data_IF_521247269969
#
_entry.id   IF_521247269969
#
_cell.length_a   1.000
_cell.length_b   1.000
_cell.length_c   1.000
_cell.angle_alpha   90.00
_cell.angle_beta   90.00
_cell.angle_gamma   90.00
#
_symmetry.space_group_name_H-M   'P 1'
#
loop_
_entity.id
_entity.type
_entity.pdbx_description
1 polymer ?
#
# COMPACT_ATOMS: atom_id res chain seq x y z
N UNK A 1 -10.57 -3.04 48.23
CA UNK A 1 -9.47 -3.68 47.46
C UNK A 1 -9.66 -4.24 46.08
N UNK A 2 -10.80 -5.44 46.12
CA UNK A 2 -11.22 -6.30 45.18
C UNK A 2 -12.01 -5.90 44.11
N UNK A 3 -13.20 -4.82 44.16
CA UNK A 3 -13.78 -3.76 43.49
C UNK A 3 -12.93 -3.74 42.39
N UNK A 4 -11.96 -2.48 43.14
CA UNK A 4 -10.88 -2.15 42.03
C UNK A 4 -10.19 -2.68 41.28
N UNK A 5 -9.95 -3.99 41.33
CA UNK A 5 -9.01 -4.83 40.61
C UNK A 5 -9.78 -5.45 39.57
N UNK A 6 -10.86 -5.64 40.03
CA UNK A 6 -12.22 -6.14 38.82
C UNK A 6 -12.27 -4.95 37.83
N UNK A 7 -13.13 -3.82 38.20
CA UNK A 7 -12.88 -2.77 37.57
C UNK A 7 -11.28 -2.58 36.12
N UNK A 8 -10.33 -2.30 36.90
CA UNK A 8 -9.39 -2.35 36.27
C UNK A 8 -8.91 -3.63 35.55
N UNK A 9 -9.19 -5.56 35.73
CA UNK A 9 -8.99 -5.84 34.96
C UNK A 9 -10.72 -5.86 33.90
N UNK A 10 -11.74 -5.84 34.27
CA UNK A 10 -12.86 -5.24 32.92
C UNK A 10 -12.39 -3.98 32.11
N UNK A 11 -11.71 -2.91 32.73
CA UNK A 11 -11.15 -1.74 31.93
C UNK A 11 -10.23 -2.37 30.79
N UNK A 12 -9.28 -2.83 31.43
CA UNK A 12 -7.84 -3.58 30.33
C UNK A 12 -8.47 -4.70 29.49
N UNK A 13 -9.41 -5.22 29.81
CA UNK A 13 -9.87 -6.04 28.63
C UNK A 13 -10.89 -5.29 27.77
N UNK A 14 -11.86 -4.24 28.01
CA UNK A 14 -12.53 -3.62 27.21
C UNK A 14 -11.21 -3.06 25.91
N UNK A 15 -9.78 -2.23 26.82
CA UNK A 15 -8.78 -1.86 25.47
C UNK A 15 -8.50 -3.17 25.14
N UNK A 16 -8.16 -4.56 25.26
CA UNK A 16 -7.99 -5.24 24.40
C UNK A 16 -8.42 -5.42 23.25
N UNK A 17 -9.93 -5.81 23.52
CA UNK A 17 -10.77 -6.07 22.58
C UNK A 17 -10.83 -4.71 21.53
N UNK A 18 -11.17 -3.60 22.25
CA UNK A 18 -11.02 -2.32 21.53
C UNK A 18 -9.87 -2.65 20.18
N UNK A 19 -8.23 -2.48 20.95
CA UNK A 19 -6.98 -2.60 19.85
C UNK A 19 -7.61 -3.99 18.66
N UNK A 20 -8.23 -5.13 19.60
CA UNK A 20 -8.54 -5.88 18.30
C UNK A 20 -8.93 -5.54 17.30
N UNK A 21 -10.25 -4.64 16.90
CA UNK A 21 -11.44 -4.19 16.54
C UNK A 21 -10.85 -3.42 15.56
N UNK A 22 -9.54 -3.05 15.95
CA UNK A 22 -9.01 -1.89 14.96
C UNK A 22 -7.85 -2.56 14.34
N UNK A 23 -7.33 -3.39 14.80
CA UNK A 23 -6.83 -3.92 14.07
C UNK A 23 -7.26 -5.29 12.85
N UNK A 24 -8.53 -5.42 12.99
CA UNK A 24 -9.44 -5.41 11.58
C UNK A 24 -10.69 -5.11 11.44
N UNK A 25 -10.29 -3.96 10.99
CA UNK A 25 -10.84 -2.59 10.48
C UNK A 25 -11.18 -3.35 8.73
N UNK A 26 -12.18 -3.22 8.42
CA UNK A 26 -12.35 -3.22 6.60
C UNK A 26 -12.35 -2.35 6.33
N UNK A 27 -11.33 -0.96 6.73
CA UNK A 27 -11.86 0.61 6.17
C UNK A 27 -11.18 0.24 4.66
N UNK A 28 -11.45 1.36 4.07
CA UNK A 28 -11.09 1.66 2.62
C UNK A 28 -11.28 3.01 2.35
N UNK A 29 -10.62 4.23 2.82
CA UNK A 29 -10.63 5.79 2.65
C UNK A 29 -10.58 5.68 1.43
N UNK A 30 -11.49 6.94 1.11
CA UNK A 30 -11.91 7.02 0.10
C UNK A 30 -11.24 8.38 -0.49
N UNK A 31 -10.46 8.72 -1.10
CA UNK A 31 -9.26 10.02 -1.55
C UNK A 31 -9.47 10.49 -2.37
N UNK A 32 -9.46 11.86 -2.82
CA UNK A 32 -9.53 12.35 -4.34
C UNK A 32 -8.11 13.62 -4.26
N UNK A 33 -7.02 13.21 -5.17
CA UNK A 33 -5.88 13.79 -5.84
C UNK A 33 -6.38 14.58 -6.97
N UNK A 34 -5.64 16.02 -6.81
CA UNK A 34 -5.67 16.77 -8.15
C UNK A 34 -3.97 16.76 -8.50
N UNK A 35 -3.94 17.20 -9.85
CA UNK A 35 -2.47 17.30 -10.20
C UNK A 35 -2.28 18.24 -11.33
N UNK A 36 -1.61 19.03 -11.27
CA UNK A 36 -1.50 20.00 -12.37
C UNK A 36 -0.95 19.13 -13.30
N UNK A 37 -0.16 18.01 -13.32
CA UNK A 37 0.20 17.33 -14.69
C UNK A 37 -0.07 16.56 -14.89
N UNK A 38 -1.45 16.01 -14.34
CA UNK A 38 -2.11 14.85 -14.70
C UNK A 38 -2.99 15.10 -16.29
N UNK A 39 -2.87 14.16 -17.40
CA UNK A 39 -2.91 14.59 -18.60
C UNK A 39 -4.50 14.28 -18.45
N UNK A 40 -5.35 15.50 -19.00
CA UNK A 40 -6.96 15.64 -18.46
C UNK A 40 -7.46 14.39 -19.69
N UNK A 41 -7.26 14.46 -21.33
CA UNK A 41 -7.25 13.19 -21.27
C UNK A 41 -7.48 11.71 -21.02
N UNK A 42 -7.27 11.32 -19.88
CA UNK A 42 -7.29 10.23 -19.54
C UNK A 42 -8.57 10.23 -18.71
N UNK A 43 -8.81 11.82 -17.90
CA UNK A 43 -10.01 11.69 -17.08
C UNK A 43 -10.03 11.77 -15.62
N UNK A 44 -10.97 10.63 -15.28
CA UNK A 44 -10.14 10.60 -13.75
C UNK A 44 -10.03 9.04 -13.59
N UNK A 45 -9.11 8.99 -13.11
CA UNK A 45 -8.09 7.09 -13.18
C UNK A 45 -8.29 6.89 -11.77
N UNK A 46 -8.65 5.49 -11.43
CA UNK A 46 -8.79 5.02 -9.87
C UNK A 46 -7.82 3.93 -9.61
N UNK A 47 -7.23 4.32 -8.63
CA UNK A 47 -6.27 3.27 -7.69
C UNK A 47 -6.83 2.87 -6.52
N UNK A 48 -7.22 1.16 -6.11
CA UNK A 48 -6.91 0.57 -5.02
C UNK A 48 -5.78 0.32 -4.33
N UNK A 49 -5.29 1.14 -3.35
CA UNK A 49 -3.99 0.44 -3.26
C UNK A 49 -4.34 0.44 -1.47
N UNK A 50 -3.69 -1.03 -1.67
CA UNK A 50 -3.67 -1.88 -0.12
C UNK A 50 -1.59 -2.70 0.19
N UNK A 51 -1.24 -2.39 1.36
CA UNK A 51 -0.36 -2.93 1.87
C UNK A 51 -0.33 -3.58 2.89
N UNK A 52 1.04 -4.19 3.22
CA UNK A 52 0.82 -5.01 4.54
C UNK A 52 0.54 -5.21 4.64
N UNK A 53 -0.40 -6.86 4.59
CA UNK A 53 -1.64 -7.69 4.52
C UNK A 53 -1.03 -9.03 5.39
N UNK A 54 0.10 -9.35 4.91
CA UNK A 54 0.55 -10.47 5.91
C UNK A 54 -0.27 -11.54 6.37
N UNK A 55 -0.84 -12.03 7.52
CA UNK A 55 -1.70 -13.21 7.73
C UNK A 55 -2.80 -12.94 7.51
N UNK A 56 -3.48 -11.82 7.17
CA UNK A 56 -4.56 -11.25 6.95
C UNK A 56 -5.96 -11.91 5.28
N UNK A 57 -6.72 -12.40 5.75
CA UNK A 57 -7.86 -12.66 4.63
C UNK A 57 -8.18 -10.92 4.10
N UNK A 58 -8.47 -10.84 2.67
CA UNK A 58 -9.09 -9.56 1.94
C UNK A 58 -10.62 -10.14 2.07
N UNK A 59 -11.06 -9.39 3.42
CA UNK A 59 -12.50 -8.97 3.33
C UNK A 59 -13.42 -8.94 2.09
N UNK A 60 -14.27 -9.74 1.66
CA UNK A 60 -15.68 -9.31 1.16
C UNK A 60 -15.97 -8.03 0.73
N UNK A 61 -16.06 -7.43 2.23
CA UNK A 61 -16.56 -5.93 2.22
C UNK A 61 -16.12 -5.04 1.48
N UNK A 62 -14.51 -4.91 1.68
CA UNK A 62 -13.22 -4.63 1.14
C UNK A 62 -13.77 -4.71 -0.61
N UNK A 63 -14.00 -5.61 -1.05
CA UNK A 63 -14.21 -6.08 -2.36
C UNK A 63 -15.55 -5.52 -2.88
N UNK A 64 -16.51 -5.57 -2.44
CA UNK A 64 -17.72 -4.69 -2.17
C UNK A 64 -17.86 -3.41 -2.60
N UNK A 65 -16.46 -2.59 -1.81
CA UNK A 65 -17.14 -1.47 -1.80
C UNK A 65 -16.24 -0.72 -3.06
N UNK A 66 -15.14 -1.21 -3.70
CA UNK A 66 -14.28 -0.72 -4.80
C UNK A 66 -14.95 -1.44 -5.63
N UNK A 67 -15.46 -2.57 -6.03
CA UNK A 67 -16.27 -3.02 -7.05
C UNK A 67 -16.81 -2.22 -8.36
N UNK A 68 -16.25 -2.36 -9.75
CA UNK A 68 -17.17 -1.48 -10.60
C UNK A 68 -16.06 0.16 -10.37
N UNK A 69 -14.98 0.58 -9.34
CA UNK A 69 -14.38 2.25 -9.33
C UNK A 69 -13.32 1.77 -9.35
N UNK A 70 -12.22 0.70 -9.89
CA UNK A 70 -11.07 0.58 -9.67
C UNK A 70 -10.65 0.25 -11.24
N UNK A 71 -9.70 0.87 -11.75
CA UNK A 71 -8.88 1.17 -12.80
C UNK A 71 -7.50 -0.18 -12.79
N UNK A 72 -7.49 -0.23 -11.33
CA UNK A 72 -6.22 -0.96 -11.26
C UNK A 72 -6.04 -1.11 -9.71
N UNK A 73 -5.31 -1.93 -9.35
CA UNK A 73 -5.07 -2.88 -7.97
C UNK A 73 -3.23 -2.95 -8.11
N UNK A 74 -2.98 -1.93 -6.53
CA UNK A 74 -1.41 -1.88 -6.29
C UNK A 74 -1.80 -2.46 -4.97
N UNK A 75 -1.02 -3.74 -4.53
CA UNK A 75 -0.17 -3.89 -3.47
C UNK A 75 0.89 -3.67 -3.34
N UNK A 76 1.47 -2.33 -2.51
CA UNK A 76 2.10 -2.22 -1.85
C UNK A 76 3.53 -2.60 -0.81
N UNK A 77 3.71 -3.90 -1.52
CA UNK A 77 4.08 -4.77 -0.18
C UNK A 77 3.81 -5.15 0.78
N UNK A 78 4.57 -6.48 1.45
CA UNK A 78 4.06 -7.02 2.76
C UNK A 78 3.00 -7.55 2.50
N UNK A 79 2.46 -8.78 1.30
CA UNK A 79 1.51 -9.35 1.01
C UNK A 79 1.34 -10.53 2.00
N UNK A 80 2.66 -10.96 2.07
CA UNK A 80 2.90 -12.10 2.92
C UNK A 80 4.28 -11.79 3.95
N UNK A 81 4.38 -13.00 4.99
CA UNK A 81 5.19 -13.04 5.85
C UNK A 81 5.79 -14.55 6.37
N UNK A 82 6.52 -14.98 6.53
CA UNK A 82 6.81 -16.59 7.39
C UNK A 82 5.57 -16.74 7.94
N UNK A 83 5.45 -18.54 8.04
CA UNK A 83 4.57 -19.19 8.25
C UNK A 83 2.92 -18.69 7.87
N UNK A 84 2.42 -18.34 6.76
CA UNK A 84 1.52 -17.97 5.86
C UNK A 84 1.22 -18.65 4.93
N UNK A 85 0.35 -19.90 4.70
CA UNK A 85 0.08 -20.60 3.48
C UNK A 85 -0.08 -19.97 2.19
N UNK A 86 0.85 -20.48 1.09
CA UNK A 86 0.97 -19.79 -0.28
C UNK A 86 -0.81 -19.76 -0.58
N UNK A 87 -1.71 -20.80 -0.27
CA UNK A 87 -2.96 -20.87 -0.70
C UNK A 87 -3.66 -19.59 -0.28
N UNK A 88 -3.12 -19.23 1.34
CA UNK A 88 -4.02 -17.51 1.24
C UNK A 88 -3.48 -16.82 0.93
N UNK A 89 -2.27 -16.64 0.18
CA UNK A 89 -1.71 -15.52 -0.73
C UNK A 89 -2.30 -15.90 -2.11
N UNK A 90 -2.48 -16.89 -3.13
CA UNK A 90 -3.20 -17.21 -3.57
C UNK A 90 -4.46 -17.34 -3.62
N UNK A 91 -4.80 -16.94 -2.42
CA UNK A 91 -7.10 -16.86 -2.65
C UNK A 91 -6.77 -14.86 -2.38
N UNK A 92 -6.31 -13.95 -1.95
CA UNK A 92 -5.98 -12.89 -1.59
C UNK A 92 -5.89 -12.52 -3.06
N UNK A 93 -4.68 -13.00 -3.77
CA UNK A 93 -4.67 -12.32 -5.13
C UNK A 93 -5.68 -12.65 -5.96
N UNK A 94 -6.47 -13.58 -5.74
CA UNK A 94 -7.71 -14.07 -6.99
C UNK A 94 -8.68 -13.13 -6.44
N UNK A 95 -8.98 -12.51 -5.35
CA UNK A 95 -10.29 -11.94 -4.99
C UNK A 95 -9.47 -10.70 -5.49
N UNK A 96 -8.44 -10.06 -5.41
CA UNK A 96 -8.09 -8.72 -6.27
C UNK A 96 -7.74 -8.74 -7.67
N UNK A 97 -7.69 -9.48 -7.97
CA UNK A 97 -7.46 -9.82 -9.84
C UNK A 97 -8.89 -10.42 -10.38
N UNK A 98 -9.75 -10.23 -9.48
CA UNK A 98 -11.53 -10.32 -10.25
C UNK A 98 -12.00 -8.77 -9.73
N UNK A 99 -11.21 -8.13 -9.61
CA UNK A 99 -11.77 -6.72 -9.60
C UNK A 99 -10.69 -5.87 -10.75
N UNK A 100 -9.81 -5.82 -10.89
CA UNK A 100 -8.82 -4.95 -11.83
C UNK A 100 -7.76 -5.84 -11.95
N UNK A 101 -7.00 -4.95 -13.16
CA UNK A 101 -5.43 -5.39 -13.02
C UNK A 101 -4.33 -5.07 -11.76
N UNK A 102 -3.81 -6.25 -10.94
CA UNK A 102 -3.54 -6.27 -9.87
C UNK A 102 -1.75 -6.43 -10.43
N UNK A 103 -0.82 -4.92 -9.71
CA UNK A 103 0.63 -5.03 -9.74
C UNK A 103 0.74 -4.86 -8.08
N UNK A 104 2.06 -5.48 -8.18
CA UNK A 104 2.83 -5.79 -7.04
C UNK A 104 4.32 -5.11 -6.97
N UNK A 105 4.38 -4.86 -5.65
CA UNK A 105 6.20 -4.61 -5.41
C UNK A 105 6.06 -4.87 -4.05
N UNK A 106 7.69 -5.63 -3.82
CA UNK A 106 8.31 -6.54 -2.89
C UNK A 106 8.16 -5.66 -1.88
N UNK A 107 7.87 -6.26 -0.26
CA UNK A 107 8.06 -5.80 1.47
C UNK A 107 8.98 -6.89 1.78
N UNK A 108 9.63 -6.28 2.67
CA UNK A 108 10.64 -6.75 3.54
C UNK A 108 10.19 -8.60 3.77
N UNK A 109 8.88 -8.36 4.45
CA UNK A 109 8.47 -9.71 5.03
C UNK A 109 8.25 -10.72 3.50
N UNK A 110 7.85 -10.30 2.73
CA UNK A 110 7.65 -11.14 1.48
C UNK A 110 8.94 -11.79 0.81
N UNK A 111 9.82 -11.48 1.30
CA UNK A 111 11.52 -12.22 1.45
C UNK A 111 11.59 -13.11 2.46
N UNK A 112 10.99 -13.12 3.61
CA UNK A 112 10.56 -14.32 4.48
C UNK A 112 10.40 -15.77 3.89
N UNK A 113 9.51 -15.69 2.77
CA UNK A 113 9.27 -16.81 2.32
C UNK A 113 9.37 -17.36 1.23
N UNK A 114 9.89 -18.34 0.45
CA UNK A 114 10.20 -18.85 -0.89
C UNK A 114 9.55 -18.15 -1.72
N UNK A 115 10.45 -17.25 -2.58
CA UNK A 115 10.00 -16.61 -3.55
C UNK A 115 9.73 -16.68 -4.77
N UNK A 116 10.58 -18.60 -5.27
CA UNK A 116 9.97 -19.18 -6.71
C UNK A 116 8.37 -19.51 -6.14
N UNK A 117 7.72 -20.17 -5.09
CA UNK A 117 6.27 -20.11 -5.02
C UNK A 117 5.22 -19.32 -5.07
N UNK A 118 5.90 -17.84 -4.74
CA UNK A 118 5.48 -16.59 -4.86
C UNK A 118 5.03 -16.01 -6.33
N UNK A 119 6.17 -15.77 -7.37
CA UNK A 119 6.37 -15.52 -8.42
C UNK A 119 5.38 -17.23 -9.21
N UNK A 120 5.24 -18.32 -8.65
CA UNK A 120 4.71 -19.06 -9.44
C UNK A 120 2.70 -18.75 -9.68
N UNK A 121 2.52 -18.17 -8.39
CA UNK A 121 1.14 -17.75 -7.71
C UNK A 121 0.72 -16.54 -8.56
N UNK A 122 1.84 -15.41 -8.74
CA UNK A 122 1.94 -14.51 -9.37
C UNK A 122 1.50 -14.78 -11.13
N UNK A 123 2.34 -15.39 -11.58
CA UNK A 123 2.27 -16.09 -12.86
C UNK A 123 1.16 -16.69 -13.01
N UNK A 124 0.34 -17.60 -12.43
CA UNK A 124 -0.58 -18.19 -12.79
C UNK A 124 -1.67 -17.50 -12.64
N UNK A 125 -1.91 -16.40 -12.01
CA UNK A 125 -2.69 -15.51 -11.60
C UNK A 125 -2.70 -14.52 -12.23
N UNK A 126 -1.86 -14.20 -13.22
CA UNK A 126 -1.43 -12.91 -13.87
C UNK A 126 -1.64 -11.46 -13.31
N UNK A 127 -1.04 -11.82 -12.12
CA UNK A 127 -0.27 -9.99 -11.05
C UNK A 127 1.04 -9.97 -11.88
N UNK A 128 0.92 -8.40 -11.78
CA UNK A 128 2.17 -7.78 -12.71
C UNK A 128 3.09 -7.27 -11.71
N UNK A 129 4.33 -8.30 -11.57
CA UNK A 129 5.56 -7.88 -10.93
C UNK A 129 6.29 -6.54 -11.08
N UNK A 130 6.24 -5.31 -10.38
CA UNK A 130 6.52 -4.33 -10.05
C UNK A 130 7.90 -4.22 -9.63
N UNK A 131 9.70 -5.22 -10.10
CA UNK A 131 10.80 -5.76 -9.18
C UNK A 131 11.70 -4.83 -9.90
N UNK A 132 12.02 -3.52 -9.28
CA UNK A 132 12.87 -2.46 -10.50
C UNK A 132 12.27 -2.56 -11.63
N UNK A 133 10.86 -1.91 -12.02
CA UNK A 133 10.85 -2.09 -13.46
C UNK A 133 9.71 -0.77 -13.33
N UNK A 134 9.25 -0.56 -14.91
CA UNK A 134 8.35 0.30 -15.13
C UNK A 134 7.06 -0.43 -16.19
N UNK A 135 6.65 0.18 -15.31
CA UNK A 135 4.95 0.09 -16.50
C UNK A 135 4.11 0.84 -16.91
N UNK A 136 3.66 0.77 -17.64
CA UNK A 136 2.95 2.10 -18.93
C UNK A 136 1.61 1.32 -19.05
N UNK A 137 0.61 2.52 -18.13
CA UNK A 137 -0.67 2.26 -18.51
C UNK A 137 -1.22 3.39 -19.79
N UNK A 138 -1.42 3.03 -20.90
CA UNK A 138 -1.63 3.95 -22.21
C UNK A 138 -3.50 3.82 -22.05
N UNK A 139 -4.14 5.40 -21.98
CA UNK A 139 -5.32 5.53 -21.88
C UNK A 139 -5.40 7.09 -22.55
N UNK A 140 -6.35 7.27 -23.61
CA UNK A 140 -6.42 8.02 -24.83
C UNK A 140 -5.34 8.77 -25.21
N UNK A 141 -4.09 7.94 -25.89
CA UNK A 141 -3.11 8.65 -26.11
C UNK A 141 -1.91 9.45 -25.21
N UNK A 142 -2.50 9.00 -23.34
CA UNK A 142 -1.37 9.63 -22.72
C UNK A 142 -0.95 8.62 -22.02
N UNK A 143 0.21 8.38 -21.07
CA UNK A 143 0.53 7.64 -20.46
C UNK A 143 0.91 7.83 -18.69
N UNK A 144 0.63 6.56 -17.86
CA UNK A 144 0.79 6.49 -16.51
C UNK A 144 2.12 5.60 -16.37
N UNK A 145 2.89 6.06 -15.78
CA UNK A 145 4.05 5.43 -15.67
C UNK A 145 4.40 5.02 -14.36
N UNK A 146 3.64 3.20 -13.76
CA UNK A 146 4.39 2.86 -12.07
C UNK A 146 5.67 2.40 -12.59
N UNK A 147 5.87 3.18 -11.89
CA UNK A 147 7.82 2.78 -11.38
C UNK A 147 7.43 2.01 -9.76
N UNK A 148 8.07 0.65 -10.05
CA UNK A 148 7.88 -0.46 -8.45
C UNK A 148 9.80 0.02 -8.27
N UNK A 149 9.81 -0.18 -7.11
CA UNK A 149 10.97 -0.29 -6.64
C UNK A 149 11.30 -0.96 -5.94
N UNK A 150 12.19 -2.10 -5.45
CA UNK A 150 12.49 -3.56 -4.55
C UNK A 150 12.73 -2.49 -3.45
N UNK A 151 12.17 -3.26 -2.27
CA UNK A 151 12.40 -2.77 -0.76
C UNK A 151 14.30 -2.68 -0.73
N UNK A 152 14.32 -1.57 0.20
CA UNK A 152 15.90 -1.13 0.18
C UNK A 152 16.48 -1.53 0.73
N UNK A 153 16.23 -3.30 1.59
CA UNK A 153 16.92 -4.10 2.54
C UNK A 153 17.33 -5.22 1.56
N UNK A 154 16.81 -4.97 0.16
CA UNK A 154 17.78 -5.54 -0.84
C UNK A 154 18.61 -4.60 -1.41
N UNK A 155 19.31 -5.08 -2.89
CA UNK A 155 20.16 -4.45 -3.64
C UNK A 155 19.64 -3.45 -4.83
N UNK A 156 19.50 -2.23 -4.66
CA UNK A 156 18.65 -1.68 -5.14
C UNK A 156 19.37 -1.31 -6.30
N UNK A 157 19.12 -1.03 -7.70
CA UNK A 157 19.76 -0.42 -9.09
C UNK A 157 20.26 0.63 -9.05
N UNK A 158 21.30 1.04 -10.01
CA UNK A 158 21.60 2.62 -9.95
C UNK A 158 20.47 3.34 -10.35
N UNK A 159 20.02 3.88 -9.58
CA UNK A 159 18.48 4.69 -9.75
C UNK A 159 18.76 5.82 -10.24
N UNK A 160 19.83 6.45 -11.14
CA UNK A 160 20.09 7.25 -11.88
C UNK A 160 19.33 6.93 -13.39
N UNK A 161 20.26 5.88 -13.27
CA UNK A 161 20.13 5.15 -15.20
C UNK A 161 18.69 4.55 -14.91
N UNK A 162 18.62 4.00 -13.66
CA UNK A 162 16.96 3.32 -13.98
C UNK A 162 15.79 4.34 -14.19
N UNK A 163 15.95 5.71 -13.53
CA UNK A 163 14.86 6.89 -13.69
C UNK A 163 15.23 7.41 -15.16
N UNK A 164 16.51 7.35 -15.29
CA UNK A 164 16.36 8.13 -16.71
C UNK A 164 15.96 7.27 -18.10
N UNK A 165 15.39 6.15 -17.98
CA UNK A 165 14.73 5.36 -18.89
C UNK A 165 13.37 5.71 -18.21
N UNK A 166 12.63 6.33 -17.67
CA UNK A 166 11.17 6.78 -17.70
C UNK A 166 10.74 7.91 -18.26
N UNK A 167 10.06 7.26 -19.38
CA UNK A 167 9.66 8.26 -20.27
C UNK A 167 9.15 9.86 -19.59
N UNK A 168 9.93 10.95 -19.86
CA UNK A 168 9.71 12.00 -19.28
C UNK A 168 8.08 12.67 -19.45
N UNK A 169 7.45 12.30 -20.29
CA UNK A 169 6.26 12.89 -20.90
C UNK A 169 5.10 12.36 -20.04
N UNK A 170 5.04 10.89 -19.25
CA UNK A 170 4.41 10.14 -18.72
C UNK A 170 4.18 11.12 -17.16
N UNK A 171 2.82 10.74 -16.34
CA UNK A 171 2.29 10.90 -15.40
C UNK A 171 3.59 10.07 -14.45
N UNK A 172 4.01 10.14 -13.62
CA UNK A 172 4.90 9.25 -12.43
C UNK A 172 4.08 9.20 -11.29
N UNK A 173 4.06 7.42 -11.08
CA UNK A 173 4.01 7.10 -9.88
C UNK A 173 5.41 6.09 -9.29
N UNK A 174 5.29 6.62 -8.25
CA UNK A 174 6.08 5.63 -7.68
C UNK A 174 5.67 4.90 -6.51
N UNK A 175 6.15 3.75 -6.51
CA UNK A 175 5.45 2.32 -5.66
C UNK A 175 6.81 2.09 -4.92
N UNK A 176 6.76 2.16 -3.58
CA UNK A 176 8.10 1.78 -2.89
C UNK A 176 7.51 1.20 -1.66
N UNK A 177 7.52 -0.01 -0.98
CA UNK A 177 6.96 -0.77 -0.25
C UNK A 177 8.18 0.30 1.26
N UNK A 178 8.63 0.80 1.35
CA UNK A 178 9.12 1.60 2.91
C UNK A 178 9.12 2.99 2.04
N UNK A 179 9.02 3.96 2.44
CA UNK A 179 8.49 5.25 2.70
C UNK A 179 10.19 6.12 2.31
N UNK A 180 11.01 5.53 2.86
CA UNK A 180 12.21 6.33 3.04
C UNK A 180 13.45 5.95 1.84
N UNK A 181 12.43 4.81 0.86
CA UNK A 181 13.14 4.66 -0.24
C UNK A 181 13.25 5.88 -1.48
N UNK A 182 11.99 6.80 -0.98
CA UNK A 182 11.56 7.79 -1.86
C UNK A 182 12.83 8.96 -1.50
N UNK A 183 13.61 8.53 -0.49
CA UNK A 183 14.98 9.83 -0.56
C UNK A 183 16.17 9.11 -0.89
N UNK A 184 16.35 8.29 -1.88
CA UNK A 184 17.16 7.67 -2.14
C UNK A 184 16.98 7.65 -4.27
N UNK A 185 15.68 8.46 -4.79
CA UNK A 185 15.59 8.66 -5.41
C UNK A 185 15.92 9.69 -6.22
N UNK A 186 16.80 9.63 -7.44
CA UNK A 186 16.93 11.26 -7.78
C UNK A 186 16.35 12.10 -8.35
N UNK A 187 16.29 13.16 -8.27
CA UNK A 187 15.17 14.38 -8.86
C UNK A 187 13.69 13.97 -8.40
N UNK A 188 13.23 13.00 -7.54
CA UNK A 188 12.22 13.02 -6.57
C UNK A 188 10.80 14.13 -7.34
N UNK A 189 11.45 15.26 -7.07
CA UNK A 189 10.46 16.13 -7.33
C UNK A 189 9.53 15.81 -9.01
N UNK A 190 10.21 15.55 -9.79
CA UNK A 190 9.54 14.75 -11.11
C UNK A 190 8.39 13.65 -10.97
N UNK A 191 8.79 12.51 -9.91
CA UNK A 191 7.37 12.17 -9.80
C UNK A 191 6.45 12.50 -8.72
N UNK A 192 5.17 12.68 -9.59
CA UNK A 192 3.98 13.25 -8.95
C UNK A 192 3.40 12.73 -7.76
N UNK A 193 3.53 11.71 -7.46
CA UNK A 193 3.03 10.53 -6.60
C UNK A 193 3.54 9.10 -6.14
N UNK A 194 3.89 8.46 -5.14
CA UNK A 194 4.60 8.00 -4.05
C UNK A 194 3.47 7.14 -3.60
N UNK A 195 3.77 5.97 -3.45
CA UNK A 195 2.62 5.01 -2.85
C UNK A 195 3.48 3.97 -1.99
N UNK A 196 3.47 3.78 -0.29
CA UNK A 196 4.32 3.23 0.37
C UNK A 196 3.47 2.86 1.88
N UNK A 197 3.65 1.28 2.25
CA UNK A 197 3.15 0.94 3.34
C UNK A 197 4.54 0.69 4.35
N UNK A 198 4.67 -0.56 5.57
CA UNK A 198 5.52 -0.95 5.94
C UNK A 198 5.34 0.08 7.66
N UNK A 199 4.87 0.91 7.78
CA UNK A 199 5.43 1.65 9.03
C UNK A 199 4.07 1.23 10.06
N UNK A 200 3.06 0.57 9.25
CA UNK A 200 1.80 0.12 10.38
C UNK A 200 1.70 1.74 10.84
N UNK A 201 1.71 2.51 10.40
CA UNK A 201 1.35 3.64 11.33
C UNK A 201 1.88 4.14 12.74
N UNK A 202 2.96 2.66 12.89
CA UNK A 202 3.45 2.83 14.71
C UNK A 202 2.60 1.56 15.48
N UNK A 203 1.57 1.01 14.52
CA UNK A 203 0.35 0.02 15.24
C UNK A 203 -0.04 -0.07 16.12
N UNK A 204 0.98 0.52 17.18
CA UNK A 204 0.31 0.81 18.64
C UNK A 204 0.40 1.89 19.05
N UNK A 205 -0.14 3.26 19.76
CA UNK A 205 -0.04 4.52 19.46
C UNK A 205 -0.73 4.76 20.78
N UNK A 206 0.02 5.22 21.84
CA UNK A 206 -0.12 5.57 23.17
C UNK A 206 -0.16 7.15 23.55
N UNK A 207 -1.46 7.98 23.24
CA UNK A 207 -1.57 9.20 23.07
C UNK A 207 -0.98 10.13 22.02
N UNK A 208 -1.18 9.45 20.80
CA UNK A 208 -1.07 9.56 19.49
C UNK A 208 0.74 9.14 19.22
N UNK A 209 1.54 8.87 19.98
CA UNK A 209 2.95 8.67 19.95
C UNK A 209 3.34 7.23 19.61
N UNK A 210 4.29 7.35 18.82
CA UNK A 210 4.17 5.66 17.88
C UNK A 210 5.93 5.31 17.57
N UNK A 211 6.44 4.20 17.38
CA UNK A 211 7.33 4.75 16.59
C UNK A 211 7.99 4.48 15.31
N UNK A 212 6.82 5.09 14.55
CA UNK A 212 6.99 5.52 13.18
C UNK A 212 5.70 6.39 13.51
N UNK A 213 5.53 7.33 12.25
CA UNK A 213 4.48 8.09 11.67
C UNK A 213 3.43 7.52 11.57
N UNK A 214 2.09 8.12 12.10
CA UNK A 214 0.85 8.07 11.23
C UNK A 214 0.65 7.93 9.83
N UNK A 215 0.17 6.74 9.24
CA UNK A 215 0.10 7.08 7.51
C UNK A 215 -1.07 8.04 7.20
N UNK A 216 -0.85 8.49 6.16
CA UNK A 216 -2.04 9.48 5.26
C UNK A 216 -0.96 10.40 3.88
N UNK A 217 -2.05 11.41 3.64
CA UNK A 217 -1.45 11.99 2.73
C UNK A 217 -0.64 13.56 2.97
N UNK A 218 0.75 13.65 2.54
CA UNK A 218 1.37 14.56 2.38
C UNK A 218 2.10 15.34 1.38
N UNK A 219 2.80 16.44 1.39
CA UNK A 219 3.13 16.61 0.56
C UNK A 219 4.37 16.58 0.90
N UNK A 220 5.98 16.42 -0.11
CA UNK A 220 7.48 16.42 0.08
C UNK A 220 7.93 17.31 -1.15
N UNK A 221 8.38 18.40 -0.85
CA UNK A 221 8.63 19.67 -1.89
C UNK A 221 7.16 19.38 -3.17
N UNK A 222 7.30 19.12 -4.60
CA UNK A 222 6.23 18.70 -5.38
C UNK A 222 5.65 17.77 -5.02
N UNK A 223 6.15 16.55 -4.52
CA UNK A 223 5.84 15.62 -4.18
C UNK A 223 4.17 14.97 -3.71
N UNK A 224 3.67 14.16 -4.21
CA UNK A 224 2.79 14.07 -3.40
C UNK A 224 2.96 12.18 -2.57
N UNK A 225 3.19 12.37 -1.16
CA UNK A 225 3.50 11.09 -0.82
C UNK A 225 2.25 10.48 0.19
N UNK A 226 1.71 9.29 0.08
CA UNK A 226 0.83 8.49 0.95
C UNK A 226 1.26 7.34 1.39
N UNK A 227 1.31 7.34 2.96
CA UNK A 227 1.60 6.59 3.30
C UNK A 227 0.62 5.54 4.38
N UNK A 228 0.11 4.38 3.89
CA UNK A 228 -0.69 3.88 4.31
C UNK A 228 -0.11 2.83 6.11
N UNK A 229 -1.40 3.08 6.65
CA UNK A 229 -1.22 1.93 8.21
C UNK A 229 -1.15 0.84 7.54
N UNK A 230 -1.37 -0.23 6.82
CA UNK A 230 -1.96 -1.33 5.87
C UNK A 230 -2.93 -1.87 6.93
N UNK A 231 -2.87 -3.11 5.88
CA UNK A 231 -4.02 -3.28 5.98
C UNK A 231 -4.18 -4.75 7.18
N UNK A 232 -3.02 -5.66 7.50
CA UNK A 232 -2.66 -6.33 8.08
C UNK A 232 -2.14 -5.88 9.64
N UNK A 233 -1.32 -6.85 10.45
CA UNK A 233 -0.70 -6.04 11.73
C UNK A 233 0.73 -7.13 11.78
N UNK A 234 1.31 -6.99 12.31
CA UNK A 234 2.66 -7.31 12.70
C UNK A 234 3.13 -7.42 14.40
N UNK A 235 3.90 -8.74 14.26
CA UNK A 235 4.00 -9.83 15.54
C UNK A 235 2.61 -9.81 16.39
N UNK A 236 1.59 -8.85 16.36
CA UNK A 236 0.68 -8.93 17.75
C UNK A 236 -0.84 -8.54 16.29
N UNK A 237 -1.91 -9.71 16.80
CA UNK A 237 -2.88 -8.78 16.05
C UNK A 237 -3.89 -7.73 16.66
N UNK A 238 -3.29 -6.87 17.48
CA UNK A 238 -3.75 -5.46 17.85
C UNK A 238 -3.45 -4.28 17.45
N UNK A 239 -3.85 -3.10 17.26
CA UNK A 239 -3.80 -1.67 16.57
C UNK A 239 -4.28 -1.03 18.02
N UNK A 240 -3.94 0.09 18.18
CA UNK A 240 -4.21 1.12 18.84
C UNK A 240 -3.54 2.86 18.05
N UNK A 241 -5.11 3.40 17.77
CA UNK A 241 -4.81 4.96 17.20
C UNK A 241 -3.83 4.94 15.81
N UNK A 242 -3.69 3.64 15.43
CA UNK A 242 -3.33 3.30 13.76
C UNK A 242 -3.97 2.39 13.10
N UNK A 243 -5.56 2.41 13.00
CA UNK A 243 -6.25 1.73 11.91
C UNK A 243 -6.13 1.17 11.56
N UNK A 244 -6.24 -0.38 10.75
CA UNK A 244 -6.03 -1.06 10.10
C UNK A 244 -6.73 -0.05 8.87
N UNK A 245 -6.30 0.02 7.35
CA UNK A 245 -6.43 0.60 6.20
C UNK A 245 -6.32 0.32 5.20
N UNK A 246 -7.20 0.11 3.80
CA UNK A 246 -6.84 0.27 2.47
C UNK A 246 -7.11 1.62 2.11
N UNK A 247 -6.81 1.84 0.36
CA UNK A 247 -7.15 3.27 0.07
C UNK A 247 -7.60 3.10 -1.73
N UNK A 248 -8.98 3.37 -1.99
CA UNK A 248 -9.31 3.98 -3.09
C UNK A 248 -9.14 5.24 -3.47
N UNK A 249 -8.29 5.40 -4.47
CA UNK A 249 -7.29 7.00 -4.82
C UNK A 249 -8.03 7.19 -6.53
N UNK A 250 -8.58 8.10 -5.89
CA UNK A 250 -9.34 8.91 -7.55
C UNK A 250 -7.94 9.84 -7.53
N UNK A 251 -7.49 10.08 -8.77
CA UNK A 251 -6.35 10.96 -9.84
C UNK A 251 -7.18 11.61 -11.09
N UNK A 252 -7.18 12.91 -10.66
CA UNK A 252 -7.56 13.58 -11.67
C UNK A 252 -6.51 14.78 -12.17
N UNK A 253 -6.91 15.21 -13.32
CA UNK A 253 -6.22 16.92 -13.52
C UNK A 253 -7.03 17.86 -12.56
N UNK A 254 -6.34 19.15 -11.96
CA UNK A 254 -6.63 20.28 -11.12
C UNK A 254 -5.31 20.06 -10.29
N UNK A 255 -5.85 21.36 -9.33
CA UNK A 255 -4.75 22.07 -8.69
C UNK A 255 -5.70 21.58 -7.32
N UNK A 256 -4.46 21.53 -6.05
CA UNK A 256 -5.41 21.26 -4.67
C UNK A 256 -6.08 22.74 -4.12
N UNK A 257 -7.04 23.18 -4.12
CA UNK A 257 -7.60 24.05 -3.28
C UNK A 257 -7.33 23.78 -1.99
#
# INVERSE_FOLDING_TARGET
MELFMIVFVLLALMLLIYMYREAFTDEVKMETLQFPNFPKEIGEFHIFFISDIHRREISDRILEQIKGKTDIVIIGGDLTEKGVPISRVTENLKKLKRIAPVFFVWGNNDYEIDQGHLREAFHSIGVNELLNAVYYINRNGKKIALIGLDDFSQELPALDLFMDQVEESSFKILICHNPDTMHMVPNIQNIAFVLSGHTHGGQIRIFGIGPYSKGGIRKVKETTLLISNGYGTTLVPLRLGAKAETHLISIKSGYFV
#
